data_IF_127035582423
#
_entry.id   IF_127035582423
#
_cell.length_a   1.000
_cell.length_b   1.000
_cell.length_c   1.000
_cell.angle_alpha   90.00
_cell.angle_beta   90.00
_cell.angle_gamma   90.00
#
_symmetry.space_group_name_H-M   'P 1'
#
loop_
_entity.id
_entity.type
_entity.pdbx_description
1 polymer ?
#
# COMPACT_ATOMS: atom_id res chain seq x y z
N UNK A 1 -34.21 -1.70 0.26
CA UNK A 1 -33.45 -0.48 1.08
C UNK A 1 -32.13 -1.14 1.30
N UNK A 2 -31.73 -2.04 2.36
CA UNK A 2 -30.73 -2.27 3.09
C UNK A 2 -29.51 -2.43 2.08
N UNK A 3 -29.85 -3.65 0.74
CA UNK A 3 -29.43 -4.82 -0.07
C UNK A 3 -28.44 -3.72 -1.07
N UNK A 4 -29.19 -2.34 -1.23
CA UNK A 4 -28.47 -1.35 -1.77
C UNK A 4 -27.60 -0.57 -1.78
N UNK A 5 -27.73 -0.21 -0.17
CA UNK A 5 -26.84 0.77 0.42
C UNK A 5 -25.33 -0.34 0.50
N UNK A 6 -25.58 -1.75 1.03
CA UNK A 6 -24.50 -2.60 1.00
C UNK A 6 -23.74 -2.93 -0.10
N UNK A 7 -24.43 -2.85 -1.09
CA UNK A 7 -23.67 -3.09 -2.32
C UNK A 7 -23.07 -1.46 -3.25
N UNK A 8 -23.35 -0.23 -2.35
CA UNK A 8 -23.27 0.50 -2.54
C UNK A 8 -21.67 1.29 -2.07
N UNK A 9 -21.83 0.85 -0.50
CA UNK A 9 -20.72 1.05 0.69
C UNK A 9 -19.63 0.05 0.10
N UNK A 10 -19.70 -1.53 -0.22
CA UNK A 10 -19.05 -2.39 -0.83
C UNK A 10 -17.85 -1.82 -2.07
N UNK A 11 -18.60 -1.42 -3.20
CA UNK A 11 -18.02 -0.70 -4.61
C UNK A 11 -17.44 0.44 -3.54
N UNK A 12 -18.29 1.71 -3.49
CA UNK A 12 -17.03 2.73 -2.87
C UNK A 12 -15.54 2.06 -2.46
N UNK A 13 -15.74 1.64 -1.59
CA UNK A 13 -14.80 0.68 -0.50
C UNK A 13 -13.58 -0.17 -1.65
N UNK A 14 -13.93 -0.64 -2.64
CA UNK A 14 -13.12 -1.60 -3.51
C UNK A 14 -12.49 -0.93 -4.98
N UNK A 15 -13.40 0.35 -4.64
CA UNK A 15 -12.79 1.84 -5.70
C UNK A 15 -11.60 2.56 -5.32
N UNK A 16 -11.73 2.65 -3.76
CA UNK A 16 -10.64 3.35 -2.95
C UNK A 16 -9.11 2.55 -3.21
N UNK A 17 -9.79 1.33 -2.49
CA UNK A 17 -8.26 0.28 -2.72
C UNK A 17 -7.76 -0.05 -4.12
N UNK A 18 -8.42 0.00 -5.14
CA UNK A 18 -7.83 -0.51 -6.25
C UNK A 18 -6.77 0.57 -6.78
N UNK A 19 -6.53 2.01 -6.59
CA UNK A 19 -5.71 3.19 -6.52
C UNK A 19 -5.20 3.28 -5.47
N UNK A 20 -5.17 3.16 -4.37
CA UNK A 20 -4.38 3.16 -3.20
C UNK A 20 -2.93 2.05 -3.24
N UNK A 21 -3.38 1.77 -3.37
CA UNK A 21 -2.24 0.32 -3.21
C UNK A 21 -0.96 0.46 -4.26
N UNK A 22 -1.51 0.90 -5.39
CA UNK A 22 -0.58 1.10 -6.45
C UNK A 22 0.35 2.31 -6.60
N UNK A 23 -0.47 3.34 -5.42
CA UNK A 23 0.43 4.50 -5.06
C UNK A 23 1.63 3.89 -4.14
N UNK A 24 1.61 3.29 -3.44
CA UNK A 24 2.80 3.46 -2.62
C UNK A 24 4.10 2.31 -3.72
N UNK A 25 3.63 1.00 -4.29
CA UNK A 25 4.48 0.23 -4.77
C UNK A 25 5.36 1.55 -6.06
N UNK A 26 4.10 2.50 -7.08
CA UNK A 26 4.89 3.56 -7.73
C UNK A 26 6.14 4.47 -7.12
N UNK A 27 5.35 5.03 -5.75
CA UNK A 27 6.19 5.90 -4.39
C UNK A 27 7.67 5.16 -4.52
N UNK A 28 7.37 3.57 -3.92
CA UNK A 28 8.74 3.15 -3.60
C UNK A 28 9.62 2.68 -4.53
N UNK A 29 9.01 2.19 -5.86
CA UNK A 29 10.04 2.17 -6.95
C UNK A 29 10.37 3.89 -8.10
N UNK A 30 9.64 4.77 -7.40
CA UNK A 30 10.67 6.14 -7.96
C UNK A 30 11.28 6.76 -6.60
N UNK A 31 11.68 6.04 -5.53
CA UNK A 31 12.32 6.88 -4.57
C UNK A 31 11.81 7.91 -3.89
N UNK A 32 10.55 8.18 -3.62
CA UNK A 32 9.76 9.06 -3.27
C UNK A 32 9.24 8.95 -1.52
N UNK A 33 10.34 8.42 -0.85
CA UNK A 33 10.81 8.35 0.78
C UNK A 33 9.52 9.18 1.53
N UNK A 34 9.32 10.51 1.26
CA UNK A 34 8.46 11.46 1.88
C UNK A 34 6.65 10.70 1.36
N UNK A 35 6.97 10.63 0.35
CA UNK A 35 5.52 10.19 0.10
C UNK A 35 5.16 8.68 0.37
N UNK A 36 6.29 7.47 0.60
CA UNK A 36 5.78 6.41 1.06
C UNK A 36 5.50 6.51 2.55
N UNK A 37 6.26 7.49 3.40
CA UNK A 37 5.84 7.46 4.84
C UNK A 37 4.47 8.24 4.90
N UNK A 38 4.11 9.22 4.16
CA UNK A 38 2.52 10.06 4.54
C UNK A 38 1.70 8.60 3.94
N UNK A 39 1.90 7.47 3.02
CA UNK A 39 0.80 6.39 2.96
C UNK A 39 0.96 5.67 3.71
N UNK A 40 1.82 5.02 3.77
CA UNK A 40 1.86 4.22 5.85
C UNK A 40 1.32 4.87 6.73
N UNK A 41 1.37 5.70 6.84
CA UNK A 41 0.88 6.95 7.97
C UNK A 41 -0.88 6.90 8.04
N UNK A 42 -1.06 5.97 6.43
CA UNK A 42 -2.67 6.61 7.35
C UNK A 42 -3.48 5.27 7.88
N UNK A 43 -2.25 4.24 7.89
CA UNK A 43 -2.44 2.82 8.08
C UNK A 43 -2.06 2.59 9.52
N UNK A 44 -1.58 3.58 10.28
CA UNK A 44 -0.64 3.65 11.76
C UNK A 44 -1.44 2.98 13.07
N UNK A 45 -3.13 3.18 12.80
CA UNK A 45 -3.66 2.37 14.00
C UNK A 45 -4.38 1.22 13.46
N UNK A 46 -4.31 0.98 12.58
CA UNK A 46 -4.77 -0.68 11.87
C UNK A 46 -3.67 -1.55 11.54
N UNK A 47 -2.78 -2.09 12.24
CA UNK A 47 -1.85 -3.58 11.70
C UNK A 47 -2.37 -4.12 10.87
N UNK A 48 -3.19 -4.77 11.01
CA UNK A 48 -3.94 -6.15 9.88
C UNK A 48 -4.04 -5.17 9.09
N UNK A 49 -4.38 -3.99 8.65
CA UNK A 49 -4.52 -2.92 6.78
C UNK A 49 -3.44 -2.25 6.47
N UNK A 50 -2.53 -2.05 7.47
CA UNK A 50 -1.04 -2.13 7.51
C UNK A 50 -0.36 -3.56 6.62
N UNK A 51 -0.27 -4.30 7.29
CA UNK A 51 0.18 -5.34 6.71
C UNK A 51 -0.49 -6.06 5.09
N UNK A 52 -1.76 -5.78 5.25
CA UNK A 52 -2.20 -5.92 3.88
C UNK A 52 -1.49 -5.15 2.71
N UNK A 53 -1.80 -3.70 3.07
CA UNK A 53 -1.04 -2.64 2.33
C UNK A 53 0.03 -2.72 1.48
N UNK A 54 1.22 -3.09 2.60
CA UNK A 54 2.22 -2.86 2.25
C UNK A 54 2.96 -3.74 1.55
N UNK A 55 1.92 -5.41 1.50
CA UNK A 55 2.45 -6.54 1.05
C UNK A 55 1.63 -7.17 -0.61
N UNK A 56 0.65 -5.88 -0.47
CA UNK A 56 0.06 -5.83 -1.96
C UNK A 56 0.51 -5.90 -3.17
N UNK A 57 0.15 -6.60 -3.90
CA UNK A 57 0.90 -7.06 -5.04
C UNK A 57 0.31 -6.41 -6.27
N UNK A 58 0.82 -5.59 -7.08
CA UNK A 58 0.32 -5.68 -8.69
C UNK A 58 0.24 -6.32 -9.71
N UNK A 59 -0.46 -6.18 -10.61
CA UNK A 59 -0.73 -7.55 -11.86
C UNK A 59 0.46 -8.64 -12.17
N UNK A 60 1.76 -7.69 -12.22
CA UNK A 60 3.10 -8.78 -11.77
C UNK A 60 3.62 -8.89 -10.73
N UNK A 61 2.32 -8.96 -9.28
CA UNK A 61 3.29 -9.56 -8.54
C UNK A 61 4.27 -8.87 -7.93
N UNK A 62 4.42 -7.56 -8.15
CA UNK A 62 5.16 -6.96 -7.62
C UNK A 62 4.64 -5.81 -6.38
N UNK A 63 5.43 -6.08 -5.31
CA UNK A 63 5.37 -5.37 -4.23
C UNK A 63 6.07 -4.43 -4.71
N UNK A 64 6.07 -3.01 -3.29
CA UNK A 64 6.43 -1.73 -3.13
C UNK A 64 7.84 -1.96 -2.53
N UNK A 65 8.20 -3.25 -1.85
CA UNK A 65 9.33 -3.40 -1.61
C UNK A 65 10.33 -4.06 -2.70
N UNK A 66 9.54 -4.93 -3.55
CA UNK A 66 10.36 -5.46 -4.89
C UNK A 66 10.80 -4.13 -5.73
N UNK A 67 10.14 -2.67 -5.80
CA UNK A 67 9.92 -1.75 -6.18
C UNK A 67 11.58 -0.91 -6.25
N UNK A 68 10.98 -0.64 -4.51
CA UNK A 68 12.34 -0.11 -3.68
C UNK A 68 13.96 -0.82 -4.40
N UNK A 69 13.74 -2.18 -4.01
CA UNK A 69 15.23 -3.12 -4.20
C UNK A 69 15.49 -3.08 -5.75
N UNK A 70 14.74 -3.33 -6.57
CA UNK A 70 15.16 -3.01 -7.91
C UNK A 70 15.75 -1.69 -8.52
N UNK A 71 15.32 -0.50 -7.29
CA UNK A 71 15.69 0.72 -8.02
C UNK A 71 16.67 1.03 -7.23
N UNK A 72 17.33 0.08 -6.00
CA UNK A 72 18.39 0.80 -5.11
C UNK A 72 18.06 1.33 -4.08
N UNK A 73 16.69 1.57 -3.83
CA UNK A 73 16.15 2.90 -2.88
C UNK A 73 16.03 1.72 -1.06
N UNK A 74 17.33 2.25 -0.98
CA UNK A 74 17.76 1.22 0.29
C UNK A 74 16.72 1.93 1.57
N UNK A 75 17.16 3.37 1.77
CA UNK A 75 16.12 3.53 3.51
C UNK A 75 14.39 3.12 2.66
N UNK A 76 13.94 3.38 1.71
CA UNK A 76 12.64 2.63 1.53
C UNK A 76 12.58 1.10 1.66
N UNK A 77 13.80 0.47 1.40
CA UNK A 77 13.45 -0.95 1.78
C UNK A 77 13.00 -1.29 2.95
N UNK A 78 14.21 -0.31 3.80
CA UNK A 78 14.51 -0.59 5.18
C UNK A 78 12.89 -0.21 6.24
N UNK A 79 12.81 0.88 5.88
CA UNK A 79 11.11 1.34 5.75
C UNK A 79 9.90 0.35 5.74
N UNK A 80 10.06 -0.43 4.41
CA UNK A 80 8.73 -1.21 4.47
C UNK A 80 9.07 -2.60 5.06
N UNK A 81 10.59 -3.04 4.92
CA UNK A 81 11.01 -4.04 5.75
C UNK A 81 10.33 -3.80 7.20
N UNK A 82 10.31 -2.87 7.71
CA UNK A 82 10.27 -2.17 9.23
C UNK A 82 8.54 -2.68 9.33
N UNK A 83 8.16 -1.38 8.47
CA UNK A 83 6.10 -1.78 8.38
C UNK A 83 5.96 -3.33 8.34
N UNK A 84 6.57 -4.67 7.78
CA UNK A 84 6.14 -5.98 7.65
C UNK A 84 6.67 -6.43 8.82
N UNK A 85 7.20 -6.09 10.18
CA UNK A 85 7.88 -6.90 11.03
C UNK A 85 6.52 -6.79 12.40
N UNK A 86 5.66 -5.78 12.48
CA UNK A 86 4.83 -5.61 13.23
C UNK A 86 3.44 -6.50 12.92
#
# INVERSE_FOLDING_TARGET
MKKHLLLILVTLTSVNMLFADQALNNAARDGKLDEVGRLLEQYKNDEGALKEYVNWQDRWGNTALIGAARKDHKEIAELLIAARRI
#
